data_IF_342115732274
#
_entry.id   IF_342115732274
#
_cell.length_a   1.000
_cell.length_b   1.000
_cell.length_c   1.000
_cell.angle_alpha   90.00
_cell.angle_beta   90.00
_cell.angle_gamma   90.00
#
_symmetry.space_group_name_H-M   'P 1'
#
loop_
_entity.id
_entity.type
_entity.pdbx_description
1 polymer ?
#
# COMPACT_ATOMS: atom_id res chain seq x y z
N UNK A 1 -3.34 90.81 -73.21
CA UNK A 1 -4.30 90.00 -74.57
C UNK A 1 -5.12 89.07 -74.25
N UNK A 2 -6.36 89.41 -74.17
CA UNK A 2 -7.38 88.30 -73.86
C UNK A 2 -7.59 87.48 -75.09
N UNK A 3 -8.40 86.46 -74.95
CA UNK A 3 -9.46 86.13 -76.54
C UNK A 3 -9.02 85.02 -76.64
N UNK A 4 -8.35 83.67 -76.21
CA UNK A 4 -9.25 82.51 -77.39
C UNK A 4 -8.22 81.28 -77.14
N UNK A 5 -8.46 81.01 -75.38
CA UNK A 5 -8.59 79.65 -74.96
C UNK A 5 -9.02 79.13 -73.35
N UNK A 6 -10.19 80.04 -74.20
CA UNK A 6 -11.65 79.13 -73.02
C UNK A 6 -12.31 78.28 -73.28
N UNK A 7 -11.58 77.10 -74.06
CA UNK A 7 -12.42 76.12 -74.72
C UNK A 7 -11.64 74.37 -74.61
N UNK A 8 -11.15 74.75 -73.01
CA UNK A 8 -10.83 73.32 -72.75
C UNK A 8 -11.40 72.93 -71.52
N UNK A 9 -12.43 73.56 -71.08
CA UNK A 9 -13.18 73.45 -69.64
C UNK A 9 -14.34 72.53 -69.39
N UNK A 10 -14.74 71.76 -70.59
CA UNK A 10 -15.74 71.56 -70.06
C UNK A 10 -15.12 69.63 -70.03
N UNK A 11 -14.32 69.11 -69.27
CA UNK A 11 -14.12 67.49 -69.18
C UNK A 11 -13.45 67.39 -68.18
N UNK A 12 -13.52 68.16 -67.28
CA UNK A 12 -13.44 67.93 -65.86
C UNK A 12 -14.90 67.81 -65.13
N UNK A 13 -16.08 67.84 -65.78
CA UNK A 13 -17.24 67.91 -64.99
C UNK A 13 -17.76 66.60 -64.83
N UNK A 14 -17.44 65.54 -65.12
CA UNK A 14 -18.27 64.01 -65.64
C UNK A 14 -17.53 63.31 -64.57
N UNK A 15 -16.93 63.58 -63.44
CA UNK A 15 -16.30 62.50 -62.59
C UNK A 15 -17.07 62.84 -61.16
N UNK A 16 -18.00 63.74 -60.97
CA UNK A 16 -18.84 64.25 -59.68
C UNK A 16 -19.99 64.09 -59.96
N UNK A 17 -20.86 63.46 -61.01
CA UNK A 17 -22.20 63.49 -61.08
C UNK A 17 -22.59 61.55 -60.79
N UNK A 18 -22.16 60.70 -59.88
CA UNK A 18 -23.34 59.95 -59.42
C UNK A 18 -23.23 60.07 -57.69
N UNK A 19 -23.83 61.71 -57.30
CA UNK A 19 -24.49 61.73 -56.09
C UNK A 19 -26.06 61.13 -56.28
N UNK A 20 -25.97 59.67 -55.79
CA UNK A 20 -27.27 59.42 -55.21
C UNK A 20 -27.61 59.75 -53.49
N UNK A 21 -27.61 60.30 -53.26
CA UNK A 21 -28.15 61.14 -51.66
C UNK A 21 -28.55 60.22 -50.78
N UNK A 22 -28.23 59.04 -49.98
CA UNK A 22 -28.86 58.25 -48.73
C UNK A 22 -27.30 57.91 -48.01
N UNK A 23 -27.11 58.27 -46.65
CA UNK A 23 -27.89 58.10 -45.75
C UNK A 23 -26.90 57.28 -45.24
N UNK A 24 -26.57 57.18 -43.96
CA UNK A 24 -25.49 56.11 -42.95
C UNK A 24 -26.62 55.15 -42.82
N UNK A 25 -27.17 54.20 -43.83
CA UNK A 25 -28.01 53.77 -43.61
C UNK A 25 -28.05 52.27 -44.49
N UNK A 26 -26.69 52.67 -45.74
CA UNK A 26 -26.82 51.35 -47.18
C UNK A 26 -26.11 50.68 -46.66
N UNK A 27 -25.10 50.37 -45.62
CA UNK A 27 -23.94 49.78 -45.35
C UNK A 27 -24.76 48.62 -44.04
N UNK A 28 -25.52 49.13 -43.61
CA UNK A 28 -26.45 48.21 -42.24
C UNK A 28 -27.46 47.13 -43.29
N UNK A 29 -28.20 48.15 -44.43
CA UNK A 29 -29.16 47.24 -44.78
C UNK A 29 -28.70 46.03 -45.57
N UNK A 30 -27.49 46.04 -46.04
CA UNK A 30 -26.65 45.41 -46.98
C UNK A 30 -25.71 44.34 -46.13
N UNK A 31 -25.59 44.88 -45.11
CA UNK A 31 -24.88 43.67 -43.71
C UNK A 31 -26.50 42.83 -43.72
N UNK A 32 -26.83 43.31 -43.04
CA UNK A 32 -28.95 42.21 -42.58
C UNK A 32 -28.76 41.63 -43.96
N UNK A 33 -28.79 42.42 -45.64
CA UNK A 33 -29.14 41.30 -45.99
C UNK A 33 -28.24 40.29 -46.69
N UNK A 34 -27.01 40.40 -46.44
CA UNK A 34 -25.66 39.66 -46.70
C UNK A 34 -25.97 38.35 -45.94
N UNK A 35 -25.91 38.53 -44.31
CA UNK A 35 -26.12 37.74 -43.25
C UNK A 35 -27.14 37.18 -43.38
N UNK A 36 -28.40 37.59 -43.92
CA UNK A 36 -29.97 36.82 -44.12
C UNK A 36 -29.65 35.72 -45.05
N UNK A 37 -28.36 35.99 -46.42
CA UNK A 37 -28.18 35.19 -47.10
C UNK A 37 -27.12 33.95 -46.69
N UNK A 38 -26.25 34.61 -45.76
CA UNK A 38 -25.54 33.74 -45.39
C UNK A 38 -26.16 32.61 -44.06
N UNK A 39 -26.73 32.96 -43.69
CA UNK A 39 -27.62 31.98 -42.31
C UNK A 39 -28.63 31.21 -43.65
N UNK A 40 -28.97 32.17 -44.73
CA UNK A 40 -30.06 31.10 -45.19
C UNK A 40 -28.89 30.06 -46.38
N UNK A 41 -27.91 30.23 -46.42
CA UNK A 41 -27.05 29.28 -47.25
C UNK A 41 -26.30 28.54 -46.20
N UNK A 42 -26.32 29.01 -45.20
CA UNK A 42 -25.69 27.28 -43.80
C UNK A 42 -27.07 26.46 -43.91
N UNK A 43 -27.95 26.73 -43.85
CA UNK A 43 -29.56 26.39 -43.71
C UNK A 43 -30.06 25.31 -44.79
N UNK A 44 -29.51 25.85 -45.79
CA UNK A 44 -29.57 24.68 -47.20
C UNK A 44 -28.89 23.84 -47.01
N UNK A 45 -29.34 22.62 -47.93
CA UNK A 45 -29.24 21.53 -47.92
C UNK A 45 -27.56 20.96 -48.37
N UNK A 46 -27.31 21.99 -49.30
CA UNK A 46 -25.36 22.19 -49.28
C UNK A 46 -24.72 22.99 -48.46
N UNK A 47 -24.80 23.95 -48.03
CA UNK A 47 -24.76 24.11 -46.40
C UNK A 47 -24.46 23.11 -45.39
N UNK A 48 -25.76 22.54 -45.06
CA UNK A 48 -25.16 21.41 -44.28
C UNK A 48 -24.43 20.11 -44.30
N UNK A 49 -24.52 19.90 -45.71
CA UNK A 49 -23.68 18.79 -46.23
C UNK A 49 -22.29 19.40 -46.33
N UNK A 50 -21.80 20.26 -46.73
CA UNK A 50 -20.58 20.87 -46.59
C UNK A 50 -20.11 21.00 -45.38
N UNK A 51 -21.22 21.84 -44.39
CA UNK A 51 -20.97 21.23 -42.80
C UNK A 51 -20.56 20.02 -42.50
N UNK A 52 -21.07 18.99 -42.78
CA UNK A 52 -21.19 17.45 -42.12
C UNK A 52 -19.73 17.28 -43.05
N UNK A 53 -19.61 17.64 -43.67
CA UNK A 53 -18.30 17.11 -45.17
C UNK A 53 -17.20 17.62 -43.82
N UNK A 54 -16.94 18.81 -43.76
CA UNK A 54 -16.03 19.85 -42.60
C UNK A 54 -15.88 18.67 -41.16
N UNK A 55 -16.80 18.84 -40.76
CA UNK A 55 -17.53 17.84 -39.38
C UNK A 55 -16.90 16.42 -39.17
N UNK A 56 -17.24 15.88 -40.46
CA UNK A 56 -16.91 14.59 -40.46
C UNK A 56 -15.05 13.84 -41.04
N UNK A 57 -14.94 15.26 -41.12
CA UNK A 57 -12.91 15.28 -40.83
C UNK A 57 -12.46 15.02 -39.86
N UNK A 58 -11.58 14.62 -39.54
CA UNK A 58 -10.97 13.60 -38.71
C UNK A 58 -10.47 14.52 -37.30
N UNK A 59 -9.49 15.41 -38.30
CA UNK A 59 -8.86 16.49 -37.69
C UNK A 59 -9.87 17.12 -36.63
N UNK A 60 -11.03 18.04 -37.81
CA UNK A 60 -12.32 18.39 -37.18
C UNK A 60 -13.05 17.93 -35.87
N UNK A 61 -13.34 16.71 -35.96
CA UNK A 61 -14.11 15.90 -35.16
C UNK A 61 -12.98 15.51 -33.64
N UNK A 62 -11.93 15.66 -33.84
CA UNK A 62 -10.90 15.52 -32.51
C UNK A 62 -10.99 16.56 -32.07
N UNK A 63 -10.60 17.81 -32.49
CA UNK A 63 -10.44 19.43 -31.87
C UNK A 63 -12.07 19.30 -31.73
N UNK A 64 -12.92 19.28 -32.01
CA UNK A 64 -14.65 19.18 -31.36
C UNK A 64 -14.95 18.52 -30.15
N UNK A 65 -14.59 17.69 -30.60
CA UNK A 65 -15.01 16.41 -29.46
C UNK A 65 -14.02 16.91 -27.77
N UNK A 66 -12.72 17.15 -28.49
CA UNK A 66 -11.39 17.02 -27.26
C UNK A 66 -11.79 18.44 -26.57
N UNK A 67 -11.79 19.65 -27.28
CA UNK A 67 -12.15 20.76 -26.81
C UNK A 67 -13.43 21.28 -26.39
N UNK A 68 -14.43 20.36 -26.12
CA UNK A 68 -15.98 20.56 -25.74
C UNK A 68 -15.91 20.21 -24.02
N UNK A 69 -15.79 21.62 -23.20
CA UNK A 69 -15.69 21.48 -21.99
C UNK A 69 -17.08 20.69 -21.30
N UNK A 70 -18.14 20.21 -22.37
CA UNK A 70 -19.51 19.80 -21.83
C UNK A 70 -18.52 17.87 -22.05
N UNK A 71 -17.34 17.41 -22.71
CA UNK A 71 -17.11 16.08 -22.95
C UNK A 71 -16.30 15.62 -21.80
N UNK A 72 -15.26 16.76 -21.29
CA UNK A 72 -14.33 16.85 -20.08
C UNK A 72 -15.52 16.49 -18.96
N UNK A 73 -16.43 17.39 -18.67
CA UNK A 73 -17.51 17.30 -17.37
C UNK A 73 -18.16 15.87 -17.44
N UNK A 74 -18.97 15.39 -19.09
CA UNK A 74 -19.39 13.83 -18.98
C UNK A 74 -18.04 12.90 -18.59
N UNK A 75 -16.97 13.13 -18.66
CA UNK A 75 -15.96 12.16 -18.40
C UNK A 75 -16.06 12.36 -17.10
N UNK A 76 -15.66 13.31 -16.32
CA UNK A 76 -15.53 13.69 -15.28
C UNK A 76 -16.90 12.93 -13.89
N UNK A 77 -17.93 13.59 -14.69
CA UNK A 77 -18.92 13.13 -14.45
C UNK A 77 -19.41 11.42 -13.84
N UNK A 78 -19.03 11.24 -15.73
CA UNK A 78 -19.36 9.42 -15.25
C UNK A 78 -18.01 8.60 -14.27
N UNK A 79 -16.91 9.20 -14.75
CA UNK A 79 -15.86 8.85 -13.51
C UNK A 79 -15.67 8.29 -12.39
N UNK A 80 -16.47 9.78 -11.67
CA UNK A 80 -16.67 10.04 -10.39
C UNK A 80 -17.85 9.65 -10.01
N UNK A 81 -18.86 9.48 -10.82
CA UNK A 81 -20.27 8.97 -10.15
C UNK A 81 -20.52 7.19 -9.59
N UNK A 82 -21.33 6.95 -9.41
CA UNK A 82 -20.98 5.76 -8.53
C UNK A 82 -21.78 4.78 -10.03
N UNK A 83 -22.06 5.48 -10.80
CA UNK A 83 -21.71 4.41 -12.30
C UNK A 83 -20.44 4.03 -12.50
N UNK A 84 -19.36 5.35 -12.52
CA UNK A 84 -18.28 4.96 -12.72
C UNK A 84 -17.49 4.11 -11.94
N UNK A 85 -18.14 4.19 -10.41
CA UNK A 85 -17.32 2.96 -9.30
C UNK A 85 -17.38 2.07 -9.58
N UNK A 86 -18.88 1.42 -10.06
CA UNK A 86 -19.48 0.37 -10.37
C UNK A 86 -18.65 -0.13 -11.54
N UNK A 87 -18.67 0.59 -12.52
CA UNK A 87 -17.68 0.06 -13.98
C UNK A 87 -16.46 -0.39 -13.88
N UNK A 88 -16.30 0.28 -13.02
CA UNK A 88 -14.10 0.21 -12.25
C UNK A 88 -14.50 -1.81 -11.44
N UNK A 89 -15.58 -1.37 -10.29
CA UNK A 89 -15.57 -3.09 -9.69
C UNK A 89 -15.65 -3.79 -10.73
N UNK A 90 -16.65 -3.67 -11.71
CA UNK A 90 -17.22 -5.02 -12.48
C UNK A 90 -15.72 -5.36 -13.78
N UNK A 91 -15.49 -4.28 -13.93
CA UNK A 91 -13.88 -4.41 -14.60
C UNK A 91 -12.80 -5.71 -13.98
N UNK A 92 -12.44 -4.90 -12.59
CA UNK A 92 -11.54 -5.50 -11.57
C UNK A 92 -12.03 -7.22 -10.98
N UNK A 93 -13.40 -7.10 -11.70
CA UNK A 93 -13.94 -8.82 -11.57
C UNK A 93 -13.78 -9.55 -12.73
N UNK A 94 -12.86 -9.04 -13.62
CA UNK A 94 -12.73 -9.46 -14.92
C UNK A 94 -11.40 -10.32 -14.87
N UNK A 95 -10.70 -11.30 -14.43
CA UNK A 95 -9.40 -11.46 -14.94
C UNK A 95 -8.59 -11.35 -15.88
N UNK A 96 -9.52 -11.49 -16.99
CA UNK A 96 -8.45 -10.61 -18.30
C UNK A 96 -8.12 -9.28 -17.88
N UNK A 97 -8.58 -8.43 -17.66
CA UNK A 97 -8.67 -6.95 -17.05
C UNK A 97 -7.53 -6.94 -15.67
N UNK A 98 -7.60 -7.65 -14.58
CA UNK A 98 -6.96 -7.54 -13.78
C UNK A 98 -5.73 -8.23 -14.10
N UNK A 99 -5.62 -9.08 -14.70
CA UNK A 99 -4.12 -10.14 -15.41
C UNK A 99 -3.12 -8.28 -16.08
N UNK A 100 -3.48 -8.20 -17.09
CA UNK A 100 -3.72 -6.75 -17.90
C UNK A 100 -3.12 -5.71 -17.20
N UNK A 101 -4.16 -5.20 -15.96
CA UNK A 101 -3.71 -4.29 -15.18
C UNK A 101 -2.81 -4.54 -14.48
N UNK A 102 -2.57 -5.68 -13.55
CA UNK A 102 -1.01 -6.32 -12.50
C UNK A 102 -0.04 -6.54 -13.22
N UNK A 103 0.46 -6.61 -14.82
CA UNK A 103 1.24 -6.80 -15.55
C UNK A 103 1.91 -5.08 -15.97
N UNK A 104 0.68 -4.53 -16.02
CA UNK A 104 0.94 -3.05 -16.47
C UNK A 104 2.12 -2.09 -15.37
N UNK A 105 0.92 -2.54 -14.06
CA UNK A 105 1.33 -1.90 -13.01
C UNK A 105 2.57 -2.66 -12.27
N UNK A 106 3.04 -3.83 -12.55
CA UNK A 106 3.83 -4.42 -11.62
C UNK A 106 5.00 -3.88 -10.95
N UNK A 107 6.19 -3.31 -12.24
CA UNK A 107 7.01 -2.74 -11.62
C UNK A 107 6.91 -1.47 -10.77
N UNK A 108 5.65 -0.50 -11.13
CA UNK A 108 5.01 0.48 -10.00
C UNK A 108 5.19 0.11 -8.80
N UNK A 109 4.02 -1.21 -8.76
CA UNK A 109 3.90 -1.73 -7.32
C UNK A 109 5.39 -2.21 -6.96
N UNK A 110 6.45 -2.90 -7.16
CA UNK A 110 7.57 -3.67 -6.83
C UNK A 110 7.51 -2.51 -6.86
N UNK A 111 8.21 -1.13 -7.11
CA UNK A 111 9.03 0.17 -6.41
C UNK A 111 8.30 0.36 -5.16
N UNK A 112 6.89 0.70 -5.19
CA UNK A 112 6.36 0.99 -4.14
C UNK A 112 6.36 0.34 -2.86
N UNK A 113 6.45 -1.11 -2.78
CA UNK A 113 6.65 -2.04 -1.99
C UNK A 113 8.07 -1.99 -1.28
N UNK A 114 9.08 -2.18 -2.21
CA UNK A 114 10.39 -1.50 -1.88
C UNK A 114 10.38 -0.69 -1.21
N UNK A 115 10.03 0.44 -2.10
CA UNK A 115 9.87 1.93 -0.75
C UNK A 115 9.39 1.66 0.96
N UNK A 116 7.91 0.99 0.81
CA UNK A 116 7.37 0.98 1.81
C UNK A 116 8.33 0.16 2.77
N UNK A 117 9.16 -1.32 2.67
CA UNK A 117 9.97 -1.46 3.09
C UNK A 117 10.79 -0.97 4.01
N UNK A 118 11.06 0.26 3.92
CA UNK A 118 12.21 1.44 3.91
C UNK A 118 11.72 2.45 4.75
N UNK A 119 10.02 2.12 5.14
CA UNK A 119 9.29 3.00 5.79
C UNK A 119 8.86 2.68 7.09
N UNK A 120 9.24 3.72 8.56
CA UNK A 120 8.87 2.97 9.72
C UNK A 120 7.58 2.58 9.82
N UNK A 121 6.45 3.20 9.34
CA UNK A 121 5.49 3.01 9.72
C UNK A 121 4.99 1.64 9.15
N UNK A 122 5.37 1.25 7.61
CA UNK A 122 5.00 0.19 7.00
C UNK A 122 5.72 -0.73 7.96
N UNK A 123 7.50 -0.50 8.21
CA UNK A 123 7.82 -1.74 9.22
C UNK A 123 7.34 -2.06 10.56
N UNK A 124 6.34 -0.80 11.50
CA UNK A 124 6.07 -1.46 12.46
C UNK A 124 5.27 -1.97 11.94
N UNK A 125 4.07 -1.79 11.32
CA UNK A 125 3.05 -2.79 10.37
C UNK A 125 3.16 -4.12 10.38
N UNK A 126 4.85 -4.50 9.68
CA UNK A 126 5.40 -5.80 9.04
C UNK A 126 5.32 -6.14 10.76
N UNK A 127 6.46 -5.99 11.47
CA UNK A 127 6.66 -6.38 12.71
C UNK A 127 5.65 -7.16 13.89
N UNK A 128 4.13 -6.30 13.60
CA UNK A 128 2.75 -6.23 14.54
C UNK A 128 2.77 -7.97 13.72
N UNK A 129 2.62 -7.88 12.02
CA UNK A 129 2.07 -8.76 11.13
C UNK A 129 2.73 -10.35 11.99
N UNK A 130 4.30 -9.95 12.41
CA UNK A 130 5.55 -11.17 12.67
C UNK A 130 5.14 -11.83 13.99
N UNK A 131 4.51 -10.63 14.57
CA UNK A 131 4.08 -11.27 16.49
C UNK A 131 3.23 -12.26 16.53
N UNK A 132 2.32 -12.39 15.45
CA UNK A 132 1.29 -13.12 15.28
C UNK A 132 1.32 -14.82 15.87
N UNK A 133 0.46 -15.66 15.99
CA UNK A 133 0.81 -16.64 17.22
C UNK A 133 1.31 -17.82 15.86
N UNK A 134 0.83 -18.26 14.78
CA UNK A 134 1.47 -18.72 13.91
C UNK A 134 2.55 -18.43 13.19
N UNK A 135 3.04 -17.04 13.35
CA UNK A 135 4.30 -17.12 12.75
C UNK A 135 5.46 -17.56 14.08
N UNK A 136 4.96 -16.94 15.66
CA UNK A 136 5.50 -17.57 16.70
C UNK A 136 5.70 -18.85 16.57
N UNK A 137 4.87 -19.84 15.99
CA UNK A 137 4.85 -21.41 16.42
C UNK A 137 6.00 -21.97 15.60
N UNK A 138 5.66 -21.47 14.04
CA UNK A 138 6.68 -21.33 13.46
C UNK A 138 8.25 -21.08 13.20
N UNK A 139 8.39 -20.23 14.03
CA UNK A 139 9.63 -19.42 14.91
C UNK A 139 9.92 -20.83 15.64
N UNK A 140 9.49 -20.74 16.58
CA UNK A 140 9.41 -22.36 17.70
C UNK A 140 9.68 -23.50 17.44
N UNK A 141 9.44 -23.78 16.04
CA UNK A 141 9.27 -25.17 15.19
C UNK A 141 10.80 -25.02 14.87
N UNK A 142 11.34 -24.19 14.07
CA UNK A 142 12.88 -23.88 13.78
C UNK A 142 13.93 -23.42 15.06
N UNK A 143 13.60 -23.20 15.69
CA UNK A 143 14.67 -23.30 16.97
C UNK A 143 14.53 -24.78 17.57
N UNK A 144 13.39 -25.22 17.05
CA UNK A 144 13.56 -26.72 17.80
C UNK A 144 13.68 -28.06 16.53
N UNK A 145 14.32 -27.28 15.70
CA UNK A 145 14.78 -27.93 14.25
C UNK A 145 16.45 -28.61 14.75
N UNK A 146 16.81 -29.41 14.14
CA UNK A 146 17.85 -30.05 14.45
C UNK A 146 19.34 -29.24 13.74
N UNK A 147 18.82 -28.42 12.95
CA UNK A 147 19.76 -27.50 12.66
C UNK A 147 20.36 -26.67 13.74
N UNK A 148 19.10 -25.99 14.32
CA UNK A 148 19.63 -24.64 15.20
C UNK A 148 20.01 -25.65 16.47
N UNK A 149 19.81 -27.20 16.91
CA UNK A 149 19.93 -27.54 17.97
C UNK A 149 21.48 -28.17 17.86
N UNK A 150 22.30 -27.95 16.89
CA UNK A 150 23.71 -28.33 16.55
C UNK A 150 24.25 -27.36 16.63
N UNK A 151 23.48 -25.94 16.73
CA UNK A 151 24.62 -24.74 16.27
C UNK A 151 24.23 -24.13 18.33
N UNK A 152 22.88 -24.41 19.01
CA UNK A 152 23.12 -24.43 20.59
C UNK A 152 23.85 -25.54 21.13
N UNK A 153 24.00 -26.89 20.86
CA UNK A 153 25.00 -27.60 21.51
C UNK A 153 26.33 -27.17 21.32
N UNK A 154 26.92 -26.57 20.21
CA UNK A 154 28.23 -25.59 20.00
C UNK A 154 28.21 -24.67 21.16
N UNK A 155 27.59 -23.44 20.94
CA UNK A 155 27.12 -22.14 22.27
C UNK A 155 27.44 -23.18 23.31
N UNK A 156 26.64 -24.06 23.43
CA UNK A 156 26.66 -24.56 25.03
C UNK A 156 27.76 -24.89 25.42
N UNK A 157 28.41 -25.51 24.37
CA UNK A 157 30.15 -26.16 24.04
C UNK A 157 30.98 -25.22 24.57
N UNK A 158 31.18 -24.13 23.98
CA UNK A 158 31.75 -22.96 23.95
C UNK A 158 31.77 -21.82 25.29
N UNK A 159 30.29 -22.10 25.78
CA UNK A 159 29.54 -21.43 27.24
C UNK A 159 30.81 -22.27 28.07
N UNK A 160 30.55 -23.64 28.14
CA UNK A 160 31.04 -24.51 29.18
C UNK A 160 32.43 -24.55 28.99
N UNK A 161 33.35 -24.25 28.45
CA UNK A 161 34.71 -24.10 28.15
C UNK A 161 35.07 -22.25 28.62
N UNK A 162 34.66 -22.05 28.41
CA UNK A 162 34.48 -20.29 28.85
C UNK A 162 35.26 -20.48 30.19
N UNK A 163 36.66 -19.50 30.42
CA UNK A 163 37.45 -19.63 31.76
C UNK A 163 36.68 -19.04 32.50
N UNK A 164 35.27 -17.83 32.46
CA UNK A 164 34.61 -17.63 33.55
C UNK A 164 33.30 -18.85 33.79
N UNK A 165 33.08 -19.34 33.47
CA UNK A 165 32.03 -20.58 33.79
C UNK A 165 33.00 -21.85 34.11
N UNK A 166 34.31 -22.06 33.99
CA UNK A 166 35.31 -23.39 34.14
C UNK A 166 35.43 -22.39 35.91
N UNK A 167 35.57 -21.49 36.02
CA UNK A 167 36.19 -20.65 37.59
C UNK A 167 35.13 -20.39 38.49
N UNK A 168 33.57 -20.03 37.97
CA UNK A 168 32.49 -20.46 38.36
C UNK A 168 32.24 -22.06 39.05
N UNK A 169 32.43 -22.57 38.16
CA UNK A 169 31.86 -23.87 38.20
C UNK A 169 32.51 -24.84 39.16
N UNK A 170 34.50 -24.48 38.92
CA UNK A 170 34.78 -24.52 40.03
C UNK A 170 34.90 -24.07 41.70
N UNK A 171 34.52 -22.63 41.90
CA UNK A 171 34.01 -22.04 43.33
C UNK A 171 32.48 -22.69 43.46
N UNK A 172 31.93 -23.47 42.72
CA UNK A 172 30.79 -24.18 43.26
C UNK A 172 30.90 -25.36 43.75
N UNK A 173 32.09 -25.90 43.13
CA UNK A 173 32.72 -27.18 43.54
C UNK A 173 33.10 -27.34 44.80
N UNK A 174 34.07 -26.63 44.89
CA UNK A 174 34.82 -26.15 46.42
C UNK A 174 33.68 -25.77 47.26
N UNK A 175 32.92 -25.15 46.98
CA UNK A 175 31.89 -24.69 48.44
C UNK A 175 31.04 -26.09 48.72
N UNK A 176 30.76 -26.93 47.12
CA UNK A 176 29.81 -28.01 47.54
C UNK A 176 30.57 -29.43 48.42
N UNK A 177 32.04 -29.00 47.81
CA UNK A 177 33.21 -30.20 49.06
C UNK A 177 32.90 -29.72 50.55
N UNK A 178 33.53 -28.31 50.68
CA UNK A 178 33.50 -27.78 52.07
C UNK A 178 31.94 -27.87 52.55
N UNK A 179 30.74 -28.07 52.07
CA UNK A 179 29.64 -28.51 52.64
C UNK A 179 29.35 -29.67 53.07
N UNK A 180 29.67 -30.35 52.17
CA UNK A 180 29.75 -32.15 52.30
C UNK A 180 30.96 -32.48 53.50
N UNK A 181 31.71 -31.37 53.19
CA UNK A 181 33.25 -31.96 54.56
C UNK A 181 32.45 -31.46 56.09
N UNK A 182 31.90 -29.91 56.24
CA UNK A 182 30.92 -29.61 57.21
C UNK A 182 29.72 -30.57 57.65
N UNK A 183 29.30 -31.36 56.71
CA UNK A 183 28.26 -32.24 57.04
C UNK A 183 28.22 -33.67 57.48
N UNK A 184 29.61 -33.77 56.96
CA UNK A 184 30.40 -34.96 57.56
C UNK A 184 31.37 -35.23 58.88
N UNK A 185 31.99 -33.68 59.00
CA UNK A 185 32.44 -33.39 60.06
C UNK A 185 31.96 -33.42 61.66
N UNK A 186 30.35 -33.25 61.30
CA UNK A 186 29.85 -32.91 62.25
C UNK A 186 29.08 -34.11 62.98
N UNK A 187 29.04 -35.65 62.63
CA UNK A 187 29.03 -36.89 63.51
C UNK A 187 29.85 -37.59 64.22
N UNK A 188 30.86 -36.96 64.78
CA UNK A 188 32.01 -37.39 65.35
C UNK A 188 32.22 -36.91 66.57
N UNK A 189 31.72 -36.68 67.66
CA UNK A 189 32.05 -36.15 69.02
C UNK A 189 30.40 -35.73 69.67
N UNK A 190 30.73 -36.39 70.83
CA UNK A 190 29.69 -36.38 72.08
C UNK A 190 28.90 -37.52 72.18
N UNK A 191 29.07 -38.17 72.84
CA UNK A 191 28.54 -38.93 74.43
C UNK A 191 29.57 -40.47 74.65
N UNK A 192 30.48 -40.35 75.35
CA UNK A 192 30.97 -41.80 76.29
C UNK A 192 30.74 -41.06 77.65
N UNK A 193 29.86 -41.92 78.37
CA UNK A 193 30.58 -41.87 79.87
C UNK A 193 29.65 -40.41 80.49
N UNK A 194 28.71 -40.79 81.23
CA UNK A 194 27.93 -40.83 82.62
C UNK A 194 26.94 -41.95 83.12
N UNK A 195 27.83 -43.06 84.19
CA UNK A 195 27.11 -43.83 84.98
C UNK A 195 26.46 -43.30 85.39
N UNK A 196 24.79 -44.51 85.23
CA UNK A 196 23.95 -44.31 86.75
C UNK A 196 22.42 -44.36 86.75
N UNK A 197 21.99 -45.74 86.73
CA UNK A 197 20.69 -46.04 87.09
C UNK A 197 19.50 -45.85 87.00
N UNK A 198 18.52 -46.62 86.78
CA UNK A 198 16.73 -46.76 87.26
C UNK A 198 15.86 -46.52 85.91
N UNK A 199 15.47 -47.80 86.01
CA UNK A 199 13.99 -48.21 86.68
C UNK A 199 13.18 -47.65 84.86
N UNK A 200 12.35 -48.65 85.28
CA UNK A 200 10.94 -49.29 84.05
C UNK A 200 10.76 -48.58 83.17
N UNK A 201 10.14 -49.12 81.80
CA UNK A 201 8.84 -49.98 82.03
C UNK A 201 7.94 -49.88 81.08
N UNK A 202 7.40 -50.24 79.75
CA UNK A 202 6.33 -50.66 79.22
C UNK A 202 6.27 -49.20 78.03
N UNK A 203 5.94 -49.78 76.83
CA UNK A 203 5.39 -50.75 76.52
C UNK A 203 4.55 -50.23 75.09
N UNK A 204 3.64 -51.07 74.21
CA UNK A 204 2.94 -51.02 72.81
C UNK A 204 3.79 -50.22 71.70
N UNK A 205 4.13 -51.50 71.00
CA UNK A 205 3.07 -51.94 69.78
C UNK A 205 2.26 -50.29 69.42
N UNK A 206 2.57 -50.63 68.01
CA UNK A 206 2.73 -51.63 66.67
C UNK A 206 2.13 -51.22 65.14
N UNK A 207 2.25 -51.57 64.19
CA UNK A 207 1.16 -51.70 63.11
C UNK A 207 1.58 -50.52 62.40
N UNK A 208 1.51 -50.54 61.25
CA UNK A 208 1.31 -51.62 60.00
C UNK A 208 0.80 -51.59 58.75
N UNK A 209 0.81 -51.63 57.56
CA UNK A 209 0.47 -51.51 56.32
C UNK A 209 0.19 -50.62 55.71
N UNK A 210 0.46 -50.04 54.65
CA UNK A 210 -0.21 -51.41 53.48
C UNK A 210 -1.04 -50.95 52.17
N UNK A 211 -0.34 -51.21 51.15
CA UNK A 211 -1.64 -50.45 49.57
C UNK A 211 -1.32 -49.21 49.10
N UNK A 212 -1.39 -49.80 47.82
CA UNK A 212 -1.42 -50.56 46.82
C UNK A 212 -2.51 -49.75 44.93
N UNK A 213 -2.29 -50.21 44.05
CA UNK A 213 -2.85 -50.04 42.90
C UNK A 213 -2.49 -48.68 42.37
N UNK A 214 -1.77 -48.79 40.96
CA UNK A 214 -2.52 -49.09 39.91
C UNK A 214 -3.62 -48.38 38.92
N UNK A 215 -3.15 -47.63 38.06
CA UNK A 215 -3.22 -48.03 36.79
C UNK A 215 -3.80 -47.79 35.66
N UNK A 216 -3.65 -47.29 34.55
CA UNK A 216 -4.42 -47.20 33.57
C UNK A 216 -5.27 -46.11 33.39
N UNK A 217 -5.94 -45.59 32.39
CA UNK A 217 -5.34 -45.55 30.85
C UNK A 217 -6.57 -44.51 30.43
N UNK A 218 -5.76 -43.90 28.71
CA UNK A 218 -6.92 -43.27 27.62
C UNK A 218 -7.62 -42.30 27.98
N UNK A 219 -7.59 -41.13 26.84
CA UNK A 219 -7.76 -41.54 25.57
C UNK A 219 -9.13 -40.74 25.00
N UNK A 220 -8.61 -39.60 24.67
CA UNK A 220 -9.85 -38.78 23.80
C UNK A 220 -8.74 -37.87 22.89
#
# INVERSE_FOLDING_TARGET
MVKRWFLILPIFLFITACGGNTGQTQGDAEYETTKKMLVDIIKTDEGKKALQEVLSDEKMKQQLVMDSAMVKDAINSTLTSDKGKQFWSKLFEDPKFVKTYTEATKDSQEKLMKGLMKDSEYQKSMMDLLQNPEMTDTMLQTLKSQQFREHLEKTIQETLESPLFKAQMSEILLKAAEDMQKQQGGQNQGQTQGSGQGGGGEGSSGSGGGSGGGGTSGGS
#
